data_IF_681615565101
#
_entry.id   IF_681615565101
#
_cell.length_a   1.000
_cell.length_b   1.000
_cell.length_c   1.000
_cell.angle_alpha   90.00
_cell.angle_beta   90.00
_cell.angle_gamma   90.00
#
_symmetry.space_group_name_H-M   'P 1'
#
loop_
_entity.id
_entity.type
_entity.pdbx_description
1 polymer ?
#
# COMPACT_ATOMS: atom_id res chain seq x y z
N UNK A 1 25.30 -59.47 35.50
CA UNK A 1 26.62 -58.44 35.61
C UNK A 1 26.09 -57.25 36.08
N UNK A 2 26.63 -56.94 36.72
CA UNK A 2 27.65 -55.36 37.29
C UNK A 2 26.46 -54.27 38.08
N UNK A 3 27.02 -54.19 39.55
CA UNK A 3 26.10 -53.27 40.24
C UNK A 3 26.43 -51.80 40.28
N UNK A 4 25.64 -51.21 41.37
CA UNK A 4 26.52 -49.62 41.79
C UNK A 4 26.95 -48.65 41.48
N UNK A 5 26.98 -47.41 41.90
CA UNK A 5 26.04 -46.53 43.05
C UNK A 5 26.72 -44.90 42.89
N UNK A 6 26.05 -44.41 43.78
CA UNK A 6 25.74 -43.19 44.57
C UNK A 6 26.80 -41.77 44.74
N UNK A 7 25.99 -40.94 44.58
CA UNK A 7 26.99 -39.53 45.65
C UNK A 7 28.06 -39.30 45.27
N UNK A 8 28.50 -37.58 45.52
CA UNK A 8 28.63 -37.06 46.53
C UNK A 8 28.98 -35.44 45.70
N UNK A 9 28.28 -34.46 46.31
CA UNK A 9 28.68 -32.97 46.56
C UNK A 9 29.73 -32.79 47.23
N UNK A 10 29.80 -31.59 47.68
CA UNK A 10 30.68 -30.76 47.08
C UNK A 10 32.09 -30.41 47.59
N UNK A 11 33.02 -29.11 47.96
CA UNK A 11 33.80 -27.86 48.64
C UNK A 11 35.04 -27.87 47.54
N UNK A 12 35.19 -26.72 46.94
CA UNK A 12 35.80 -25.41 47.63
C UNK A 12 37.30 -25.34 47.47
N UNK A 13 37.65 -24.31 48.27
CA UNK A 13 39.18 -23.22 48.61
C UNK A 13 39.95 -23.11 47.27
N UNK A 14 40.57 -22.33 47.18
CA UNK A 14 40.57 -21.00 47.98
C UNK A 14 41.20 -19.52 47.48
N UNK A 15 40.99 -18.17 47.74
CA UNK A 15 41.92 -17.49 48.50
C UNK A 15 43.05 -16.63 47.61
N UNK A 16 43.17 -15.80 47.43
CA UNK A 16 43.52 -14.85 47.81
C UNK A 16 43.40 -13.20 47.79
N UNK A 17 42.60 -12.45 48.16
CA UNK A 17 43.27 -11.30 49.08
C UNK A 17 43.99 -9.75 48.54
N UNK A 18 43.86 -9.06 48.66
CA UNK A 18 43.35 -8.33 50.20
C UNK A 18 42.98 -6.14 49.72
N UNK A 19 42.19 -5.85 50.69
CA UNK A 19 41.89 -4.78 50.69
C UNK A 19 42.11 -3.04 49.87
N UNK A 20 41.81 -2.21 49.64
CA UNK A 20 41.53 -1.18 51.24
C UNK A 20 40.51 -0.15 51.23
N UNK A 21 39.78 -0.48 52.41
CA UNK A 21 39.09 0.70 52.70
C UNK A 21 38.62 2.38 52.30
N UNK A 22 37.27 2.23 52.10
CA UNK A 22 36.37 3.48 52.88
C UNK A 22 36.94 4.32 53.69
N UNK A 23 36.81 5.91 53.71
CA UNK A 23 35.09 6.62 53.86
C UNK A 23 35.56 7.95 54.22
N UNK A 24 34.68 8.75 53.19
CA UNK A 24 33.76 10.39 53.32
C UNK A 24 35.01 11.37 53.53
N UNK A 25 34.62 12.51 52.72
CA UNK A 25 34.13 13.66 53.21
C UNK A 25 34.13 14.78 52.55
N UNK A 26 32.49 15.58 52.44
CA UNK A 26 32.14 16.28 51.65
C UNK A 26 32.79 17.50 51.60
N UNK A 27 32.35 18.17 50.01
CA UNK A 27 32.30 19.70 49.78
C UNK A 27 31.38 19.80 48.69
N UNK A 28 30.47 20.56 48.75
CA UNK A 28 30.05 21.03 47.36
C UNK A 28 30.15 22.76 47.31
N UNK A 29 30.47 22.38 45.74
CA UNK A 29 30.43 23.76 44.90
C UNK A 29 29.82 23.61 43.36
N UNK A 30 28.29 23.77 43.38
CA UNK A 30 26.92 23.99 42.41
C UNK A 30 28.19 25.00 41.68
N UNK A 31 28.08 24.72 40.30
CA UNK A 31 28.20 25.19 39.20
C UNK A 31 27.29 24.42 38.24
N UNK A 32 25.95 24.95 38.10
CA UNK A 32 25.01 24.88 37.14
C UNK A 32 25.31 25.74 36.32
N UNK A 33 26.06 25.38 35.61
CA UNK A 33 25.78 25.62 33.68
C UNK A 33 25.01 25.09 33.14
N UNK A 34 23.62 25.98 33.15
CA UNK A 34 22.73 26.25 32.35
C UNK A 34 23.18 25.86 30.84
N UNK A 35 23.11 25.14 30.06
CA UNK A 35 23.50 25.18 28.61
C UNK A 35 22.02 25.31 28.35
N UNK A 36 20.97 26.14 28.25
CA UNK A 36 19.75 25.92 27.69
C UNK A 36 21.14 25.77 25.88
N UNK A 37 21.23 24.68 25.79
CA UNK A 37 21.23 24.62 24.33
C UNK A 37 20.00 24.07 23.59
N UNK A 38 19.56 25.49 23.20
CA UNK A 38 18.16 25.47 21.51
C UNK A 38 18.95 24.30 21.35
N UNK A 39 17.64 23.08 21.69
CA UNK A 39 17.63 22.16 21.08
C UNK A 39 16.74 22.30 19.68
N UNK A 40 17.01 23.17 18.79
CA UNK A 40 16.12 23.76 17.78
C UNK A 40 17.45 23.73 16.65
N UNK A 41 18.18 22.22 16.41
CA UNK A 41 18.22 21.72 15.33
C UNK A 41 17.35 22.08 14.18
N UNK A 42 18.30 22.50 12.96
CA UNK A 42 16.99 22.60 12.04
C UNK A 42 15.77 22.22 11.46
N UNK A 43 14.72 22.57 11.67
CA UNK A 43 13.17 21.59 11.68
C UNK A 43 13.75 20.79 10.64
N UNK A 44 13.97 19.46 10.76
CA UNK A 44 13.21 19.09 9.27
C UNK A 44 12.04 18.88 8.69
N UNK A 45 12.32 18.31 7.15
CA UNK A 45 10.90 18.76 6.59
C UNK A 45 9.69 17.88 7.21
N UNK A 46 9.68 17.38 8.29
CA UNK A 46 8.67 16.59 9.05
C UNK A 46 7.96 17.20 9.79
N UNK A 47 8.59 18.22 10.07
CA UNK A 47 7.73 19.31 11.28
C UNK A 47 7.21 20.68 10.29
N UNK A 48 7.08 20.74 9.08
CA UNK A 48 6.15 21.82 8.19
C UNK A 48 5.13 21.66 8.42
N UNK A 49 4.21 22.15 9.01
CA UNK A 49 2.53 22.03 9.13
C UNK A 49 1.79 21.80 7.57
N UNK A 50 2.81 22.53 6.72
CA UNK A 50 1.99 22.49 5.09
C UNK A 50 2.39 21.77 4.58
N UNK A 51 3.46 20.33 4.81
CA UNK A 51 3.71 19.08 4.57
C UNK A 51 2.63 17.96 5.08
N UNK A 52 1.96 17.86 6.10
CA UNK A 52 0.53 17.75 6.73
C UNK A 52 -0.40 16.84 5.51
N UNK A 53 -0.44 15.48 5.55
CA UNK A 53 -1.48 15.17 5.09
C UNK A 53 -2.59 15.57 4.85
N UNK A 54 -3.23 15.67 4.24
CA UNK A 54 -4.70 16.39 4.06
C UNK A 54 -5.73 15.15 4.30
N UNK A 55 -7.14 15.72 4.78
CA UNK A 55 -8.47 14.48 5.41
C UNK A 55 -8.51 13.47 4.31
N UNK A 56 -8.23 13.76 3.05
CA UNK A 56 -8.03 12.54 1.98
C UNK A 56 -6.98 12.30 1.54
N UNK A 57 -5.65 11.86 2.75
CA UNK A 57 -4.67 11.68 2.72
C UNK A 57 -3.73 12.21 1.70
N UNK A 58 -3.49 13.12 1.05
CA UNK A 58 -3.04 13.84 0.25
C UNK A 58 -1.33 14.42 0.67
N UNK A 59 -0.42 14.16 0.56
CA UNK A 59 0.78 14.56 0.85
C UNK A 59 0.85 15.93 0.21
N UNK A 60 1.20 17.42 0.82
CA UNK A 60 1.12 18.73 -0.14
C UNK A 60 2.90 18.78 -0.53
N UNK A 61 3.77 18.11 0.08
CA UNK A 61 5.02 18.44 -0.44
C UNK A 61 5.79 17.09 -1.28
N UNK A 62 5.19 16.08 -1.58
CA UNK A 62 5.59 15.50 -2.07
C UNK A 62 4.31 13.97 -2.99
N UNK A 63 4.60 12.80 -2.58
CA UNK A 63 3.88 11.67 -2.64
C UNK A 63 4.31 10.24 -1.64
N UNK A 64 3.21 9.60 -1.38
CA UNK A 64 3.44 8.30 -1.05
C UNK A 64 4.32 7.43 -1.55
N UNK A 65 5.09 6.48 -0.82
CA UNK A 65 5.68 5.23 -1.61
C UNK A 65 4.86 3.81 -0.97
N UNK A 66 4.36 3.22 -1.70
CA UNK A 66 4.13 1.72 -1.07
C UNK A 66 4.19 0.76 -2.06
N UNK A 67 3.57 -0.60 -1.62
CA UNK A 67 3.48 -1.37 -2.67
C UNK A 67 3.12 -2.56 -2.41
N UNK A 68 2.21 -3.40 -3.72
CA UNK A 68 1.59 -4.80 -3.44
C UNK A 68 2.72 -5.57 -2.87
N UNK A 69 2.52 -6.49 -1.78
CA UNK A 69 3.34 -7.37 -1.09
C UNK A 69 3.45 -8.68 -1.17
N UNK A 70 3.56 -10.01 -1.87
CA UNK A 70 2.97 -11.17 -1.94
C UNK A 70 3.15 -11.40 -0.66
N UNK A 71 1.73 -12.28 -0.12
CA UNK A 71 1.35 -12.57 0.74
C UNK A 71 0.33 -13.78 0.77
N UNK A 72 0.18 -14.27 1.75
CA UNK A 72 -0.81 -14.91 2.04
C UNK A 72 -1.74 -14.19 3.12
N UNK A 73 -2.58 -14.15 3.44
CA UNK A 73 -3.69 -13.46 4.36
C UNK A 73 -3.07 -13.95 6.03
N UNK A 74 -2.70 -14.99 6.40
CA UNK A 74 -2.07 -15.21 7.34
C UNK A 74 -1.18 -14.22 7.65
N UNK A 75 -0.09 -14.21 6.76
CA UNK A 75 1.37 -13.79 7.08
C UNK A 75 1.23 -12.15 6.92
N UNK A 76 0.52 -11.40 6.45
CA UNK A 76 0.96 -10.49 5.49
C UNK A 76 1.83 -9.44 6.25
N UNK A 77 1.54 -9.27 7.99
CA UNK A 77 2.37 -8.62 8.47
C UNK A 77 3.98 -8.39 8.29
N UNK A 78 4.38 -10.04 8.29
CA UNK A 78 5.35 -10.68 7.92
C UNK A 78 6.27 -10.14 6.71
N UNK A 79 5.24 -10.74 5.51
CA UNK A 79 6.11 -10.14 4.61
C UNK A 79 6.17 -8.72 4.30
N UNK A 80 5.31 -7.78 4.42
CA UNK A 80 5.58 -5.96 4.84
C UNK A 80 7.08 -5.96 5.04
N UNK A 81 6.85 -6.44 6.75
CA UNK A 81 8.52 -6.10 7.26
C UNK A 81 9.95 -6.81 6.20
N UNK A 82 9.61 -8.04 5.79
CA UNK A 82 10.54 -8.36 5.32
C UNK A 82 11.04 -7.62 3.73
N UNK A 83 10.01 -7.77 3.41
CA UNK A 83 9.90 -5.91 2.16
C UNK A 83 10.77 -4.67 2.76
N UNK A 84 10.20 -4.28 3.69
CA UNK A 84 10.62 -3.18 4.15
C UNK A 84 12.53 -2.68 4.40
N UNK A 85 12.80 -4.37 4.96
CA UNK A 85 14.15 -4.91 4.83
C UNK A 85 14.97 -4.29 3.63
N UNK A 86 14.06 -5.05 2.83
CA UNK A 86 14.80 -5.04 1.73
C UNK A 86 14.59 -3.53 0.54
N UNK A 87 13.88 -2.44 1.12
CA UNK A 87 13.38 -1.50 0.07
C UNK A 87 14.25 -0.12 0.98
N UNK A 88 14.59 -0.77 2.15
CA UNK A 88 15.41 0.36 2.94
C UNK A 88 14.74 1.59 4.24
N UNK A 89 13.26 1.02 4.30
CA UNK A 89 12.02 2.02 4.59
C UNK A 89 10.92 1.54 5.33
N UNK A 90 9.96 2.02 5.88
CA UNK A 90 8.70 2.00 6.03
C UNK A 90 8.05 2.04 4.76
N UNK A 91 6.78 1.24 4.19
CA UNK A 91 5.78 1.84 3.22
C UNK A 91 4.95 2.59 3.66
N UNK A 92 4.90 3.31 3.20
CA UNK A 92 3.60 4.45 3.52
C UNK A 92 1.99 3.78 3.05
N UNK A 93 2.04 3.39 1.75
CA UNK A 93 0.55 2.89 1.69
C UNK A 93 0.91 0.84 1.23
N UNK A 94 0.18 0.21 1.93
CA UNK A 94 0.39 -1.40 1.48
C UNK A 94 -1.25 -2.11 0.81
N UNK A 95 -1.10 -2.34 0.04
CA UNK A 95 -1.81 -2.90 -1.05
C UNK A 95 -2.78 -4.11 -0.69
N UNK A 96 -3.83 -4.52 -0.76
CA UNK A 96 -4.49 -5.79 -0.48
C UNK A 96 -5.35 -5.89 -1.49
N UNK A 97 -5.79 -7.33 -1.45
CA UNK A 97 -7.05 -7.47 -2.44
C UNK A 97 -7.97 -8.24 -1.66
N UNK A 98 -9.23 -8.08 -2.53
CA UNK A 98 -9.79 -8.88 -1.56
C UNK A 98 -11.36 -8.93 -2.56
N UNK A 99 -11.99 -10.07 -2.51
CA UNK A 99 -13.66 -10.54 -3.11
C UNK A 99 -14.55 -9.69 -1.86
N UNK A 100 -15.87 -10.77 -2.66
CA UNK A 100 -17.19 -10.55 -1.99
C UNK A 100 -17.54 -12.09 -1.22
N UNK A 101 -16.54 -12.38 -1.03
CA UNK A 101 -16.94 -14.31 -0.71
C UNK A 101 -17.36 -14.48 0.78
N UNK A 102 -17.87 -14.95 1.11
CA UNK A 102 -18.39 -15.57 2.92
C UNK A 102 -17.14 -16.05 3.34
N UNK A 103 -16.86 -15.25 4.35
CA UNK A 103 -15.94 -15.81 4.89
C UNK A 103 -16.09 -17.17 6.27
N UNK A 104 -15.08 -18.25 5.67
CA UNK A 104 -15.32 -19.66 6.09
C UNK A 104 -14.06 -19.91 6.86
N UNK A 105 -13.77 -20.51 8.27
CA UNK A 105 -13.08 -21.09 8.73
C UNK A 105 -11.28 -20.09 8.39
N UNK A 106 -10.57 -20.80 7.64
CA UNK A 106 -9.44 -20.29 7.23
C UNK A 106 -9.51 -19.04 6.21
N UNK A 107 -10.82 -19.15 5.20
CA UNK A 107 -10.89 -18.31 3.97
C UNK A 107 -11.27 -17.25 4.57
N UNK A 108 -10.34 -16.15 4.64
CA UNK A 108 -10.38 -14.63 4.69
C UNK A 108 -10.87 -13.68 3.52
N UNK A 109 -10.53 -14.08 2.14
CA UNK A 109 -10.71 -13.43 1.00
C UNK A 109 -11.61 -12.15 1.14
N UNK A 110 -12.84 -12.58 1.56
CA UNK A 110 -13.92 -11.82 1.78
C UNK A 110 -13.67 -11.00 2.41
N UNK A 111 -13.11 -10.54 3.68
CA UNK A 111 -12.82 -10.03 5.37
C UNK A 111 -11.98 -8.96 4.33
N UNK A 112 -12.65 -7.71 4.53
CA UNK A 112 -11.95 -6.45 4.68
C UNK A 112 -11.45 -6.35 6.04
N UNK A 113 -10.13 -5.52 6.41
CA UNK A 113 -9.32 -5.10 7.33
C UNK A 113 -9.13 -7.10 8.17
N UNK A 114 -8.77 -7.64 7.71
CA UNK A 114 -8.57 -8.78 8.03
C UNK A 114 -7.04 -8.15 9.72
N UNK A 115 -6.98 -9.32 10.65
CA UNK A 115 -6.58 -8.68 11.60
C UNK A 115 -4.18 -8.52 11.37
N UNK A 116 -4.35 -9.00 10.67
CA UNK A 116 -2.92 -8.94 9.38
C UNK A 116 -3.17 -7.73 8.73
N UNK A 117 -4.04 -6.91 8.20
CA UNK A 117 -4.05 -6.10 8.03
C UNK A 117 -4.59 -4.71 9.12
N UNK A 118 -4.89 -5.24 9.76
CA UNK A 118 -5.29 -4.01 11.30
C UNK A 118 -3.63 -3.28 11.55
N UNK A 119 -3.21 -4.94 11.83
CA UNK A 119 -1.64 -4.94 11.94
C UNK A 119 -0.64 -4.29 11.56
N UNK A 120 -0.21 -4.46 10.66
CA UNK A 120 0.00 -3.29 9.49
C UNK A 120 -0.51 -1.69 9.30
N UNK A 121 -1.82 -1.45 9.45
CA UNK A 121 -2.24 0.10 9.50
C UNK A 121 -1.87 0.35 10.63
N UNK A 122 -1.85 -0.12 11.70
CA UNK A 122 -0.97 0.77 12.96
C UNK A 122 -0.01 1.59 12.54
N UNK A 123 0.81 1.35 10.99
CA UNK A 123 2.22 2.33 10.92
C UNK A 123 1.72 2.48 9.79
N UNK A 124 0.96 2.38 8.89
CA UNK A 124 0.70 2.45 7.39
C UNK A 124 -0.58 2.64 6.70
N UNK A 125 -0.53 3.63 5.67
CA UNK A 125 -2.44 3.08 5.25
C UNK A 125 -2.13 2.04 4.65
N UNK A 126 -3.70 1.53 4.22
CA UNK A 126 -3.97 0.61 3.67
C UNK A 126 -4.87 1.14 2.17
N UNK A 127 -4.38 0.64 1.04
CA UNK A 127 -5.10 0.52 -0.07
C UNK A 127 -5.84 -1.00 -0.01
N UNK A 128 -7.34 -0.81 -0.52
CA UNK A 128 -8.00 -2.03 0.19
C UNK A 128 -8.80 -1.94 -1.50
N UNK A 129 -8.57 -2.91 -2.02
CA UNK A 129 -8.92 -3.16 -3.50
C UNK A 129 -9.91 -4.54 -3.22
N UNK A 130 -11.31 -4.43 -3.40
CA UNK A 130 -11.97 -5.03 -3.44
C UNK A 130 -13.20 -5.40 -4.92
N UNK A 131 -13.17 -6.27 -4.81
CA UNK A 131 -14.06 -6.59 -6.61
C UNK A 131 -15.39 -7.66 -6.41
N UNK A 132 -15.67 -7.14 -6.71
CA UNK A 132 -17.22 -8.07 -7.27
C UNK A 132 -17.52 -9.29 -7.75
N UNK A 133 -16.94 -9.96 -7.27
CA UNK A 133 -16.18 -11.75 -7.03
C UNK A 133 -16.41 -12.57 -6.21
N UNK A 134 -16.64 -13.64 -6.61
CA UNK A 134 -16.61 -14.62 -5.69
C UNK A 134 -15.76 -15.85 -6.08
N UNK A 135 -13.95 -15.42 -5.73
CA UNK A 135 -13.22 -16.18 -5.82
C UNK A 135 -13.42 -17.78 -5.53
N UNK A 136 -12.83 -18.81 -6.09
CA UNK A 136 -13.64 -20.21 -5.84
C UNK A 136 -15.16 -20.56 -6.69
N UNK A 137 -15.49 -19.64 -6.71
CA UNK A 137 -16.95 -19.75 -7.35
C UNK A 137 -17.15 -20.09 -9.03
N UNK A 138 -18.31 -20.11 -9.49
CA UNK A 138 -18.44 -20.44 -10.94
C UNK A 138 -18.59 -18.88 -11.39
N UNK A 139 -18.63 -18.68 -12.82
CA UNK A 139 -18.98 -17.50 -13.78
C UNK A 139 -20.19 -16.88 -13.39
N UNK A 140 -21.41 -18.07 -13.45
CA UNK A 140 -22.73 -18.15 -13.13
C UNK A 140 -22.95 -17.57 -11.64
N UNK A 141 -22.46 -17.22 -10.61
CA UNK A 141 -22.13 -17.33 -9.44
C UNK A 141 -21.61 -15.60 -9.32
N UNK A 142 -20.64 -15.25 -10.26
CA UNK A 142 -20.07 -13.90 -10.14
C UNK A 142 -21.29 -12.99 -9.60
N UNK A 143 -21.14 -11.97 -8.33
CA UNK A 143 -21.98 -10.73 -8.87
C UNK A 143 -21.69 -9.80 -9.75
N UNK A 144 -23.17 -9.45 -10.05
CA UNK A 144 -23.00 -8.27 -11.08
C UNK A 144 -22.84 -6.83 -10.52
N UNK A 145 -22.56 -5.86 -11.64
CA UNK A 145 -23.07 -4.81 -11.29
C UNK A 145 -24.67 -4.31 -11.09
N UNK A 146 -25.11 -4.72 -11.72
CA UNK A 146 -26.41 -4.80 -11.36
C UNK A 146 -27.03 -5.31 -10.25
N UNK A 147 -26.72 -5.98 -9.32
CA UNK A 147 -27.34 -6.41 -8.21
C UNK A 147 -26.77 -5.65 -6.71
N UNK A 148 -25.23 -5.73 -7.35
CA UNK A 148 -25.16 -4.50 -6.38
C UNK A 148 -25.35 -3.12 -6.03
N UNK A 149 -25.85 -2.44 -7.54
CA UNK A 149 -26.68 -0.89 -7.75
C UNK A 149 -27.63 -1.59 -7.56
N UNK A 150 -28.31 -2.23 -7.03
CA UNK A 150 -29.84 -3.09 -6.58
C UNK A 150 -29.98 -3.24 -5.52
N UNK A 151 -29.17 -3.40 -4.88
CA UNK A 151 -28.84 -3.24 -3.50
C UNK A 151 -28.78 -5.07 -2.83
N UNK A 152 -28.72 -5.80 -3.44
CA UNK A 152 -28.93 -7.43 -3.17
C UNK A 152 -27.93 -7.97 -2.60
N UNK A 153 -26.78 -7.21 -2.30
CA UNK A 153 -25.74 -7.38 -1.87
C UNK A 153 -25.40 -7.00 -0.52
N UNK A 154 -26.73 -6.04 -0.05
CA UNK A 154 -26.80 -4.81 1.21
C UNK A 154 -26.06 -5.57 2.41
N UNK A 155 -27.22 -5.91 2.65
CA UNK A 155 -26.98 -7.20 3.87
C UNK A 155 -26.13 -7.79 4.65
N UNK A 156 -25.94 -8.55 3.48
CA UNK A 156 -24.96 -10.00 3.28
C UNK A 156 -23.55 -9.01 3.17
N UNK A 157 -22.83 -8.74 2.30
CA UNK A 157 -21.60 -8.43 2.46
C UNK A 157 -21.46 -6.89 2.40
N UNK A 158 -22.28 -5.88 2.24
CA UNK A 158 -21.66 -4.40 1.77
C UNK A 158 -22.02 -3.62 2.94
N UNK A 159 -22.79 -4.16 3.86
CA UNK A 159 -23.20 -3.39 5.07
C UNK A 159 -22.31 -3.85 6.44
N UNK A 160 -21.55 -5.35 5.94
CA UNK A 160 -21.15 -6.04 6.71
C UNK A 160 -19.58 -5.34 6.79
N UNK A 161 -19.16 -5.34 5.45
CA UNK A 161 -17.77 -4.24 5.64
C UNK A 161 -17.37 -2.99 5.76
N UNK A 162 -18.81 -2.76 5.18
CA UNK A 162 -19.06 -0.87 6.30
C UNK A 162 -18.67 -0.76 7.23
N UNK A 163 -19.47 -1.56 8.10
CA UNK A 163 -19.28 -1.35 9.69
C UNK A 163 -17.94 -1.74 10.08
N UNK A 164 -17.51 -2.80 9.65
CA UNK A 164 -16.35 -2.97 9.34
C UNK A 164 -15.32 -1.97 9.65
N UNK A 165 -15.05 -1.46 8.72
CA UNK A 165 -14.09 0.03 8.35
C UNK A 165 -14.98 0.93 9.19
N UNK A 166 -15.70 1.14 9.36
CA UNK A 166 -16.49 2.16 10.59
C UNK A 166 -15.82 1.92 11.75
N UNK A 167 -16.01 0.81 12.65
CA UNK A 167 -15.73 0.36 13.54
C UNK A 167 -13.38 0.82 13.73
N UNK A 168 -13.17 0.34 12.65
CA UNK A 168 -11.53 0.15 12.43
C UNK A 168 -11.34 1.83 12.27
N UNK A 169 -11.74 3.07 12.14
CA UNK A 169 -11.75 4.47 11.88
C UNK A 169 -12.26 4.67 13.44
N UNK A 170 -13.26 4.63 13.77
CA UNK A 170 -14.18 5.02 15.23
C UNK A 170 -12.88 4.42 15.98
N UNK A 171 -12.28 3.32 16.21
CA UNK A 171 -10.99 2.90 17.31
C UNK A 171 -9.65 3.29 17.32
N UNK A 172 -9.38 3.94 15.93
CA UNK A 172 -7.66 4.02 15.49
C UNK A 172 -7.71 5.24 15.01
N UNK A 173 -8.78 6.25 14.37
CA UNK A 173 -8.82 7.28 14.26
C UNK A 173 -8.01 7.49 12.68
N UNK A 174 -7.80 6.38 12.01
CA UNK A 174 -7.57 6.34 10.23
C UNK A 174 -8.84 6.12 9.51
N UNK A 175 -7.62 6.33 8.12
CA UNK A 175 -8.70 6.04 7.30
C UNK A 175 -7.76 5.06 5.99
N UNK A 176 -8.78 4.31 5.68
CA UNK A 176 -8.28 3.70 4.60
C UNK A 176 -8.70 4.41 2.85
N UNK A 177 -8.33 3.28 1.58
CA UNK A 177 -8.43 3.84 0.87
C UNK A 177 -9.42 2.63 0.50
N UNK A 178 -10.44 3.01 -0.72
CA UNK A 178 -10.92 1.70 -0.82
C UNK A 178 -11.48 1.88 -2.57
N UNK A 179 -10.84 1.16 -3.26
CA UNK A 179 -11.06 0.61 -4.60
C UNK A 179 -12.40 -0.48 -4.99
N UNK A 180 -13.12 -0.15 -5.29
CA UNK A 180 -13.92 -0.70 -5.96
C UNK A 180 -14.04 -1.53 -7.09
N UNK A 181 -13.78 -2.69 -7.66
CA UNK A 181 -13.63 -3.25 -9.03
C UNK A 181 -12.38 -2.33 -9.79
N UNK A 182 -11.34 -2.37 -9.40
CA UNK A 182 -10.22 -2.23 -10.07
C UNK A 182 -10.35 -2.42 -11.41
N UNK A 183 -9.69 -1.82 -12.59
CA UNK A 183 -9.72 -2.21 -13.86
C UNK A 183 -11.04 -2.81 -14.10
N UNK A 184 -12.28 -2.41 -14.24
CA UNK A 184 -13.46 -2.44 -14.02
C UNK A 184 -13.59 -2.34 -15.99
N UNK A 185 -12.53 -1.46 -16.66
CA UNK A 185 -12.52 -1.65 -18.39
C UNK A 185 -12.15 -3.11 -18.30
N UNK A 186 -11.33 -3.88 -17.72
CA UNK A 186 -10.91 -5.11 -18.49
C UNK A 186 -12.27 -5.73 -18.23
N UNK A 187 -13.33 -5.60 -17.05
CA UNK A 187 -14.44 -6.65 -16.62
C UNK A 187 -15.71 -6.45 -17.39
N UNK A 188 -15.88 -5.52 -18.74
CA UNK A 188 -16.44 -5.25 -19.15
C UNK A 188 -16.57 -5.43 -20.84
N UNK A 189 -17.67 -6.49 -20.96
CA UNK A 189 -18.94 -6.12 -20.59
C UNK A 189 -19.74 -7.01 -19.70
N UNK A 190 -18.49 -8.15 -19.05
CA UNK A 190 -18.74 -9.65 -18.52
C UNK A 190 -19.32 -9.21 -17.32
N UNK A 191 -19.07 -8.09 -16.55
CA UNK A 191 -19.27 -7.79 -14.90
C UNK A 191 -20.48 -6.82 -15.12
N UNK A 192 -21.02 -6.64 -16.49
CA UNK A 192 -22.48 -5.10 -16.70
C UNK A 192 -21.70 -4.26 -17.64
N UNK A 193 -22.98 -3.58 -17.68
CA UNK A 193 -22.64 -2.32 -18.73
C UNK A 193 -22.42 -1.09 -18.10
N UNK A 194 -21.22 0.43 -18.74
CA UNK A 194 -20.77 0.94 -18.13
C UNK A 194 -21.92 1.67 -17.30
N UNK A 195 -22.81 1.63 -17.41
CA UNK A 195 -24.06 2.65 -16.70
C UNK A 195 -24.53 1.78 -15.09
N UNK A 196 -24.35 0.16 -15.39
CA UNK A 196 -24.39 -0.19 -14.33
C UNK A 196 -23.14 -0.26 -13.35
N UNK A 197 -21.62 -0.36 -13.71
CA UNK A 197 -20.85 0.14 -12.69
C UNK A 197 -21.01 1.42 -12.49
N UNK A 198 -21.22 2.31 -13.21
CA UNK A 198 -21.32 3.84 -12.38
C UNK A 198 -22.21 3.69 -11.14
N UNK A 199 -23.74 3.34 -11.27
CA UNK A 199 -24.56 2.70 -10.35
C UNK A 199 -24.40 2.03 -9.41
N UNK A 200 -23.42 0.94 -9.35
CA UNK A 200 -23.08 0.35 -8.30
C UNK A 200 -22.35 0.84 -7.68
N UNK A 201 -20.94 1.79 -8.11
CA UNK A 201 -20.06 2.17 -7.40
C UNK A 201 -20.72 3.65 -6.33
N UNK A 202 -21.66 4.42 -7.06
CA UNK A 202 -22.33 5.38 -6.22
C UNK A 202 -23.40 5.13 -5.43
N UNK A 203 -23.83 3.93 -5.55
CA UNK A 203 -24.51 2.92 -4.25
C UNK A 203 -23.96 2.73 -3.02
N UNK A 204 -23.02 1.45 -3.58
CA UNK A 204 -21.79 1.48 -2.33
C UNK A 204 -21.07 2.57 -1.66
N UNK A 205 -20.83 3.73 -2.53
CA UNK A 205 -20.78 5.08 -1.82
C UNK A 205 -21.81 5.79 -0.65
N UNK A 206 -22.86 5.77 -1.32
CA UNK A 206 -23.95 6.41 -0.61
C UNK A 206 -24.32 5.32 0.32
N UNK A 207 -24.37 4.09 0.48
CA UNK A 207 -24.16 2.95 1.67
C UNK A 207 -23.62 3.40 2.65
N UNK A 208 -22.93 3.29 2.08
CA UNK A 208 -21.62 3.60 3.17
C UNK A 208 -21.92 5.04 4.01
N UNK A 209 -22.02 6.03 3.38
CA UNK A 209 -22.11 7.47 4.06
C UNK A 209 -23.79 7.19 4.61
N UNK A 210 -24.87 6.36 4.49
CA UNK A 210 -25.38 6.33 4.86
C UNK A 210 -25.35 5.47 6.22
N UNK A 211 -24.59 4.56 6.38
CA UNK A 211 -24.02 3.83 7.42
C UNK A 211 -23.60 4.56 8.43
N UNK A 212 -22.85 5.78 7.97
CA UNK A 212 -22.08 6.72 8.55
C UNK A 212 -20.67 6.30 8.90
N UNK A 213 -20.12 6.01 7.67
CA UNK A 213 -18.85 5.54 7.45
C UNK A 213 -18.16 6.77 6.62
N UNK A 214 -17.66 7.46 7.56
CA UNK A 214 -16.67 8.24 7.17
C UNK A 214 -15.23 8.40 6.92
N UNK A 215 -14.51 7.38 7.22
CA UNK A 215 -12.89 6.73 7.35
C UNK A 215 -12.93 6.13 5.86
N UNK A 216 -13.28 6.05 4.45
CA UNK A 216 -12.83 6.15 3.56
C UNK A 216 -12.52 6.86 2.86
N UNK A 217 -11.47 6.83 1.86
CA UNK A 217 -10.92 7.55 0.52
C UNK A 217 -11.47 6.59 -0.78
N UNK A 218 -12.33 7.02 -1.50
CA UNK A 218 -12.88 6.54 -2.27
C UNK A 218 -12.03 6.30 -3.81
N UNK A 219 -11.19 5.53 -4.08
CA UNK A 219 -10.34 5.40 -5.23
C UNK A 219 -10.93 5.03 -6.43
N UNK A 220 -10.90 5.48 -7.27
CA UNK A 220 -11.20 4.92 -8.49
C UNK A 220 -10.32 4.73 -9.48
N UNK A 221 -9.93 3.28 -9.83
CA UNK A 221 -8.59 2.55 -10.84
C UNK A 221 -8.79 2.15 -12.35
N UNK A 222 -8.08 2.40 -13.01
CA UNK A 222 -8.19 2.30 -14.17
C UNK A 222 -7.23 1.71 -14.46
N UNK A 223 -6.90 0.79 -16.04
CA UNK A 223 -5.61 0.52 -16.40
C UNK A 223 -4.64 1.31 -16.96
N UNK A 224 -5.60 2.78 -16.96
CA UNK A 224 -4.63 3.15 -17.92
C UNK A 224 -4.62 2.79 -19.61
N UNK A 225 -4.77 1.58 -19.88
CA UNK A 225 -4.70 1.29 -20.84
C UNK A 225 -5.41 2.07 -22.21
N UNK A 226 -4.84 3.23 -22.77
CA UNK A 226 -5.63 4.05 -23.44
C UNK A 226 -6.35 3.64 -25.05
N UNK A 227 -6.54 2.82 -25.33
CA UNK A 227 -7.51 2.06 -25.98
C UNK A 227 -8.61 1.56 -25.57
N UNK A 228 -8.74 1.24 -24.28
CA UNK A 228 -10.17 1.41 -23.28
C UNK A 228 -10.54 3.44 -22.82
N UNK A 229 -10.06 4.27 -23.55
CA UNK A 229 -10.27 5.56 -23.14
C UNK A 229 -11.00 6.00 -23.06
N UNK A 230 -12.42 5.75 -24.56
CA UNK A 230 -13.99 5.87 -24.38
C UNK A 230 -14.71 5.18 -23.02
N UNK A 231 -14.35 4.01 -22.68
CA UNK A 231 -14.84 2.97 -21.91
C UNK A 231 -14.63 3.60 -20.39
N UNK A 232 -13.05 4.25 -20.24
CA UNK A 232 -12.91 4.65 -18.83
C UNK A 232 -14.01 6.09 -18.46
N UNK A 233 -13.94 7.07 -19.48
CA UNK A 233 -15.21 8.12 -19.94
C UNK A 233 -16.14 8.03 -19.28
N UNK A 234 -17.05 6.59 -19.95
CA UNK A 234 -18.25 5.77 -19.52
C UNK A 234 -18.05 5.27 -18.19
N UNK A 235 -17.57 4.94 -17.54
CA UNK A 235 -17.02 4.29 -16.15
C UNK A 235 -17.09 5.44 -15.07
N UNK A 236 -16.62 6.41 -15.20
CA UNK A 236 -16.36 7.33 -14.31
C UNK A 236 -17.62 7.75 -13.69
N UNK A 237 -17.68 7.82 -12.00
CA UNK A 237 -18.66 7.83 -11.52
C UNK A 237 -19.08 9.18 -11.06
N UNK A 238 -18.51 10.15 -11.31
CA UNK A 238 -18.17 11.47 -11.13
C UNK A 238 -17.42 12.21 -9.90
N UNK A 239 -17.17 13.49 -9.81
CA UNK A 239 -16.45 14.20 -9.11
C UNK A 239 -16.93 14.10 -7.40
N UNK A 240 -18.22 13.83 -7.51
CA UNK A 240 -18.47 13.65 -6.21
C UNK A 240 -18.60 12.45 -5.51
N UNK A 241 -17.82 10.99 -6.01
CA UNK A 241 -18.14 10.01 -5.17
C UNK A 241 -16.79 9.76 -5.60
N UNK A 242 -15.83 10.01 -6.05
CA UNK A 242 -13.98 10.25 -6.39
C UNK A 242 -13.29 11.03 -5.49
N UNK A 243 -12.71 10.27 -4.31
CA UNK A 243 -11.24 11.80 -3.81
C UNK A 243 -10.25 11.35 -4.28
N UNK A 244 -9.75 10.44 -4.88
CA UNK A 244 -8.58 9.63 -5.62
C UNK A 244 -8.73 9.27 -7.22
N UNK A 245 -7.87 9.24 -8.44
CA UNK A 245 -7.72 8.76 -9.55
C UNK A 245 -6.53 7.62 -9.22
N UNK A 246 -7.09 6.38 -9.39
CA UNK A 246 -5.59 5.36 -9.83
C UNK A 246 -5.64 5.25 -11.04
N UNK A 247 -4.51 4.83 -11.43
CA UNK A 247 -3.81 4.04 -13.21
C UNK A 247 -2.83 2.89 -12.89
N UNK A 248 -3.05 2.13 -13.49
CA UNK A 248 -2.01 0.84 -13.40
C UNK A 248 -1.15 0.52 -14.46
N UNK A 249 0.07 1.38 -14.37
CA UNK A 249 0.87 1.10 -15.56
C UNK A 249 2.22 0.30 -15.46
N UNK A 250 2.53 -0.29 -16.35
CA UNK A 250 3.88 -1.67 -16.55
C UNK A 250 4.66 -1.17 -17.51
N UNK A 251 6.07 -1.35 -17.50
CA UNK A 251 6.14 -2.19 -18.57
C UNK A 251 6.50 -3.72 -19.06
N UNK A 252 5.49 -3.99 -19.83
CA UNK A 252 4.75 -5.43 -19.67
C UNK A 252 6.50 -6.28 -20.69
N UNK A 253 7.08 -5.29 -21.44
CA UNK A 253 8.01 -6.12 -22.35
C UNK A 253 7.73 -7.33 -22.87
N UNK A 254 8.27 -8.78 -23.03
CA UNK A 254 8.39 -9.78 -23.03
C UNK A 254 7.80 -10.72 -22.47
N UNK A 255 6.91 -10.14 -21.53
CA UNK A 255 5.60 -10.64 -21.00
C UNK A 255 3.99 -10.64 -21.65
N UNK A 256 4.12 -9.22 -22.66
CA UNK A 256 3.38 -8.84 -23.74
C UNK A 256 3.54 -9.04 -25.42
N UNK A 257 4.96 -9.27 -25.50
CA UNK A 257 5.83 -9.32 -26.62
C UNK A 257 5.83 -8.12 -27.52
N UNK A 258 5.99 -7.14 -26.29
CA UNK A 258 6.16 -5.68 -26.57
C UNK A 258 7.65 -5.05 -26.72
N UNK A 259 7.89 -4.02 -27.24
CA UNK A 259 9.42 -3.35 -27.13
C UNK A 259 8.88 -3.34 -25.42
N UNK A 260 10.93 -2.74 -24.78
CA UNK A 260 10.96 -1.67 -23.57
C UNK A 260 10.45 -0.63 -23.53
N UNK A 261 9.78 -0.32 -22.37
CA UNK A 261 9.33 1.21 -22.03
C UNK A 261 10.23 1.76 -21.22
N UNK A 262 10.51 2.90 -21.06
CA UNK A 262 11.06 3.60 -19.94
C UNK A 262 10.02 3.83 -18.79
N UNK A 263 10.17 4.22 -17.76
CA UNK A 263 8.95 4.36 -16.93
C UNK A 263 7.93 5.79 -17.40
N UNK A 264 9.43 7.17 -17.83
CA UNK A 264 8.34 7.99 -18.52
C UNK A 264 7.09 7.95 -19.52
N UNK A 265 7.69 6.52 -20.46
CA UNK A 265 6.64 6.42 -21.40
C UNK A 265 6.06 5.43 -21.00
N UNK A 266 5.64 4.55 -19.87
CA UNK A 266 4.54 4.01 -19.40
C UNK A 266 3.46 4.87 -18.65
N UNK A 267 4.04 5.77 -18.11
CA UNK A 267 3.23 6.61 -17.09
C UNK A 267 2.23 7.60 -17.98
N UNK A 268 3.23 8.82 -18.67
CA UNK A 268 2.92 9.78 -19.14
C UNK A 268 1.58 10.38 -19.89
N UNK A 269 1.54 8.92 -20.90
CA UNK A 269 0.15 9.54 -21.90
C UNK A 269 -1.09 8.96 -20.73
N UNK A 270 -1.12 8.36 -20.69
CA UNK A 270 -2.07 7.75 -19.19
C UNK A 270 -2.40 9.16 -18.24
N UNK A 271 -1.45 9.59 -17.77
CA UNK A 271 -1.13 10.69 -16.94
C UNK A 271 -2.09 11.95 -17.78
N UNK A 272 -1.51 12.08 -19.01
CA UNK A 272 -1.74 13.32 -19.36
C UNK A 272 -3.52 13.28 -20.03
N UNK A 273 -3.70 12.26 -20.01
CA UNK A 273 -5.13 11.84 -20.89
C UNK A 273 -6.17 11.84 -19.47
N UNK A 274 -5.99 11.52 -18.52
CA UNK A 274 -6.32 11.70 -17.21
C UNK A 274 -6.96 12.96 -17.20
N UNK A 275 -5.89 13.71 -16.75
CA UNK A 275 -5.74 15.24 -16.85
C UNK A 275 -6.36 16.03 -17.51
N UNK A 276 -6.88 15.93 -19.05
CA UNK A 276 -7.26 16.41 -20.26
C UNK A 276 -8.85 15.89 -19.98
N UNK A 277 -8.95 14.39 -19.44
CA UNK A 277 -10.56 13.87 -20.22
C UNK A 277 -11.15 13.10 -18.59
N UNK A 278 -10.94 13.28 -17.69
CA UNK A 278 -11.13 12.86 -16.64
C UNK A 278 -11.67 14.00 -15.60
N UNK A 279 -10.40 14.38 -14.81
CA UNK A 279 -9.89 15.35 -13.68
C UNK A 279 -8.67 16.14 -13.59
N UNK A 280 -8.68 17.50 -13.80
CA UNK A 280 -7.54 18.53 -13.56
C UNK A 280 -7.13 18.32 -12.16
N UNK A 281 -7.99 18.21 -11.39
CA UNK A 281 -7.44 18.52 -10.02
C UNK A 281 -7.26 17.20 -8.70
N UNK A 282 -8.04 16.15 -9.32
CA UNK A 282 -8.00 15.36 -8.07
C UNK A 282 -6.26 14.82 -8.06
N UNK A 283 -6.06 14.09 -6.62
CA UNK A 283 -4.85 13.39 -6.51
C UNK A 283 -5.19 11.81 -7.35
N UNK A 284 -3.74 11.85 -8.04
CA UNK A 284 -3.62 10.71 -8.81
C UNK A 284 -2.64 9.89 -7.81
N UNK A 285 -2.70 8.07 -8.44
CA UNK A 285 -2.24 7.10 -7.34
C UNK A 285 -2.08 6.85 -8.92
N UNK A 286 -0.09 6.12 -9.04
CA UNK A 286 -0.06 4.86 -9.69
C UNK A 286 0.02 3.61 -8.72
N UNK A 287 -1.41 3.58 -8.66
CA UNK A 287 -1.66 2.25 -7.92
C UNK A 287 -1.38 0.92 -8.41
N UNK A 288 -0.45 0.66 -8.97
CA UNK A 288 0.35 -0.27 -9.59
C UNK A 288 1.51 0.26 -10.58
N UNK A 289 2.84 0.11 -10.37
CA UNK A 289 3.60 0.06 -11.33
C UNK A 289 5.06 -1.27 -11.09
N UNK A 290 5.24 -1.75 -12.52
CA UNK A 290 6.30 -2.20 -12.54
C UNK A 290 6.91 -2.71 -13.74
N UNK A 291 7.83 -3.35 -13.90
CA UNK A 291 8.26 -3.56 -15.38
C UNK A 291 8.88 -5.14 -14.98
N UNK A 292 8.70 -5.73 -16.60
CA UNK A 292 9.03 -7.18 -16.59
C UNK A 292 11.05 -6.97 -16.46
N UNK A 293 11.55 -8.42 -15.87
CA UNK A 293 13.08 -8.07 -16.25
C UNK A 293 13.55 -8.21 -17.92
N UNK A 294 14.43 -7.68 -17.89
CA UNK A 294 15.33 -8.12 -19.48
C UNK A 294 16.47 -9.23 -19.30
N UNK A 295 16.41 -10.65 -20.11
CA UNK A 295 17.36 -11.26 -19.12
C UNK A 295 18.79 -11.24 -20.26
N UNK A 296 18.31 -10.03 -21.45
CA UNK A 296 19.61 -9.92 -22.24
C UNK A 296 20.62 -8.62 -21.43
N UNK A 297 19.39 -7.98 -20.51
CA UNK A 297 20.07 -6.40 -20.08
C UNK A 297 19.44 -6.73 -18.39
N UNK A 298 20.38 -7.27 -17.65
CA UNK A 298 19.75 -7.76 -16.02
C UNK A 298 19.59 -6.25 -15.31
N UNK A 299 20.24 -5.37 -15.63
CA UNK A 299 20.66 -4.24 -14.76
C UNK A 299 19.65 -3.26 -15.30
N UNK A 300 18.64 -3.37 -16.24
CA UNK A 300 17.56 -2.59 -17.35
C UNK A 300 16.38 -2.18 -16.27
N UNK A 301 16.42 -3.22 -15.16
CA UNK A 301 15.16 -2.86 -13.91
C UNK A 301 15.62 -2.15 -13.56
N UNK A 302 16.84 -2.03 -12.86
CA UNK A 302 17.45 -1.57 -11.94
C UNK A 302 17.46 0.19 -12.71
N UNK A 303 17.86 0.37 -14.22
CA UNK A 303 17.69 1.82 -14.22
C UNK A 303 15.85 1.69 -15.02
N UNK A 304 15.63 1.61 -14.76
CA UNK A 304 13.79 1.83 -14.64
C UNK A 304 13.57 2.29 -13.41
N UNK A 305 14.01 1.72 -12.51
CA UNK A 305 13.32 2.00 -10.99
C UNK A 305 14.28 3.23 -10.69
N UNK A 306 15.41 3.43 -10.64
CA UNK A 306 16.29 5.12 -10.72
C UNK A 306 15.32 6.10 -11.02
N UNK A 307 15.04 5.98 -12.73
CA UNK A 307 14.07 6.94 -12.81
C UNK A 307 12.91 7.60 -12.69
N UNK A 308 12.02 6.51 -11.50
CA UNK A 308 11.15 6.71 -10.61
C UNK A 308 11.07 8.52 -10.16
N UNK A 309 11.57 8.65 -8.94
CA UNK A 309 11.71 10.05 -8.54
C UNK A 309 11.75 11.28 -9.61
N UNK A 310 12.18 11.22 -10.62
CA UNK A 310 12.39 12.25 -11.31
C UNK A 310 11.25 12.30 -12.22
N UNK A 311 10.95 11.34 -12.60
CA UNK A 311 9.40 11.50 -13.16
C UNK A 311 8.02 11.66 -12.23
N UNK A 312 8.21 11.04 -12.08
CA UNK A 312 6.71 11.37 -10.65
C UNK A 312 6.98 12.95 -10.29
N UNK A 313 7.80 13.85 -10.06
CA UNK A 313 7.96 15.12 -9.96
C UNK A 313 7.78 16.25 -11.32
N UNK A 314 7.57 15.30 -12.30
CA UNK A 314 6.88 16.00 -13.91
C UNK A 314 5.36 15.65 -13.57
N UNK A 315 5.34 14.45 -13.26
CA UNK A 315 3.88 13.86 -13.22
C UNK A 315 2.89 15.04 -12.33
N UNK A 316 2.06 15.91 -12.67
CA UNK A 316 1.11 16.65 -11.66
C UNK A 316 0.10 16.44 -11.16
N UNK A 317 0.42 16.51 -10.12
CA UNK A 317 -0.07 15.72 -8.84
C UNK A 317 -0.61 14.08 -8.32
N UNK A 318 0.14 13.61 -9.07
CA UNK A 318 0.73 12.37 -8.56
C UNK A 318 1.37 12.27 -7.42
N UNK A 319 0.27 11.96 -6.06
CA UNK A 319 0.66 12.15 -5.02
C UNK A 319 0.75 10.55 -4.25
N UNK A 320 0.47 9.76 -5.21
CA UNK A 320 1.32 8.29 -4.51
C UNK A 320 1.52 6.96 -5.45
N UNK A 321 2.45 6.07 -5.12
CA UNK A 321 2.95 5.15 -6.07
C UNK A 321 3.41 3.83 -5.47
N UNK A 322 3.09 2.84 -5.78
CA UNK A 322 2.62 1.54 -5.59
C UNK A 322 3.44 0.33 -6.30
N UNK A 323 4.70 0.31 -6.04
CA UNK A 323 5.44 -0.89 -6.53
C UNK A 323 4.72 -2.38 -6.93
N UNK A 324 4.43 -2.30 -7.82
CA UNK A 324 3.87 -3.98 -7.76
C UNK A 324 4.57 -5.54 -8.02
N UNK A 325 4.84 -6.02 -6.62
CA UNK A 325 6.26 -7.20 -6.52
C UNK A 325 5.39 -8.04 -6.59
N UNK A 326 5.08 -9.16 -7.78
CA UNK A 326 4.25 -10.01 -7.78
C UNK A 326 4.82 -10.79 -9.56
N UNK A 327 4.55 -11.70 -9.24
CA UNK A 327 4.91 -12.18 -10.56
C UNK A 327 3.61 -12.83 -11.41
N UNK A 328 3.24 -12.20 -12.10
CA UNK A 328 1.88 -12.39 -13.37
C UNK A 328 1.72 -13.69 -13.78
N UNK A 329 0.52 -14.50 -13.85
CA UNK A 329 0.49 -15.44 -14.94
C UNK A 329 1.08 -15.74 -16.38
N UNK A 330 1.94 -16.29 -16.85
CA UNK A 330 2.64 -16.17 -18.36
C UNK A 330 4.28 -16.22 -18.35
N UNK A 331 4.86 -16.86 -19.32
CA UNK A 331 6.13 -16.65 -19.79
C UNK A 331 6.79 -15.31 -19.00
N UNK A 332 7.87 -15.12 -18.91
CA UNK A 332 8.24 -13.47 -18.90
C UNK A 332 7.93 -12.79 -18.37
N UNK A 333 6.38 -12.72 -17.08
CA UNK A 333 5.43 -12.07 -16.49
C UNK A 333 5.70 -11.57 -15.27
N UNK A 334 7.10 -12.18 -15.03
CA UNK A 334 7.89 -11.58 -13.79
C UNK A 334 8.08 -10.12 -13.75
N UNK A 335 6.89 -9.45 -13.04
CA UNK A 335 7.50 -7.99 -12.87
C UNK A 335 7.94 -8.24 -11.10
N UNK A 336 7.80 -8.61 -10.37
CA UNK A 336 8.79 -8.68 -9.11
C UNK A 336 10.11 -7.81 -9.15
N UNK A 337 10.64 -6.98 -8.21
CA UNK A 337 11.95 -6.73 -8.23
C UNK A 337 12.79 -7.58 -8.22
N UNK A 338 14.19 -7.80 -9.15
CA UNK A 338 14.88 -8.89 -9.40
C UNK A 338 16.34 -8.39 -9.40
N UNK A 339 17.01 -9.01 -8.43
CA UNK A 339 18.55 -8.71 -8.01
C UNK A 339 18.50 -7.80 -7.40
N UNK A 340 19.91 -7.62 -6.65
CA UNK A 340 20.20 -6.34 -5.97
C UNK A 340 20.67 -5.37 -6.26
N UNK A 341 20.86 -5.07 -7.25
CA UNK A 341 20.79 -3.67 -8.42
C UNK A 341 19.37 -3.57 -8.61
N UNK A 342 18.38 -3.70 -8.75
CA UNK A 342 16.80 -3.42 -8.87
C UNK A 342 16.61 -3.22 -7.21
N UNK A 343 16.63 -4.00 -6.50
CA UNK A 343 16.36 -3.46 -4.94
C UNK A 343 17.13 -2.01 -4.62
N UNK A 344 18.49 -2.00 -5.06
CA UNK A 344 19.56 -1.21 -4.53
C UNK A 344 18.82 0.05 -5.11
N UNK A 345 18.60 0.53 -6.74
CA UNK A 345 17.67 1.69 -7.48
C UNK A 345 16.27 1.75 -6.66
N UNK A 346 15.48 0.94 -6.37
CA UNK A 346 14.20 0.91 -5.79
C UNK A 346 14.10 1.39 -4.36
N UNK A 347 15.52 0.94 -3.78
CA UNK A 347 15.83 1.81 -2.22
C UNK A 347 16.44 3.18 -2.69
N UNK A 348 17.02 3.74 -3.55
CA UNK A 348 17.72 4.92 -4.10
C UNK A 348 15.47 5.84 -4.23
N UNK A 349 14.94 4.83 -4.90
CA UNK A 349 13.61 5.68 -5.33
C UNK A 349 13.29 6.07 -4.11
N UNK A 350 12.53 5.11 -3.47
CA UNK A 350 11.99 4.83 -2.05
C UNK A 350 12.63 6.02 -0.85
N UNK A 351 13.83 6.20 -0.87
CA UNK A 351 14.28 6.98 -0.19
C UNK A 351 14.63 8.45 -0.44
N UNK A 352 13.68 8.91 -2.02
CA UNK A 352 14.08 10.47 -2.40
C UNK A 352 13.04 10.99 -1.27
N UNK A 353 13.45 12.38 -1.19
CA UNK A 353 12.56 13.08 0.05
C UNK A 353 10.73 13.49 -0.79
N UNK A 354 10.74 13.51 -2.02
CA UNK A 354 9.48 13.41 -2.70
C UNK A 354 8.82 12.42 -2.52
N UNK A 355 9.43 11.24 -2.12
CA UNK A 355 8.47 10.10 -2.06
C UNK A 355 8.48 9.51 -0.73
N UNK A 356 9.30 10.10 0.24
CA UNK A 356 9.24 9.85 2.02
C UNK A 356 8.88 10.82 2.60
N UNK A 357 7.54 11.24 2.93
CA UNK A 357 7.02 12.70 3.18
C UNK A 357 6.34 11.68 4.65
N UNK A 358 6.24 13.01 5.36
CA UNK A 358 5.85 12.58 6.84
C UNK A 358 4.47 12.37 6.69
N UNK A 359 4.28 11.64 8.07
CA UNK A 359 2.66 10.72 8.19
C UNK A 359 1.71 11.89 9.20
N UNK A 360 2.51 12.87 9.98
CA UNK A 360 1.42 13.90 10.20
C UNK A 360 1.47 13.13 12.17
#
# INVERSE_FOLDING_TARGET
>A
MTTTGQHRRPRDTSRRRLLITSVTATCAVLIAVLALGDASGPSGPADDAKCRPTALLEPPCGAWFGAFVPHDKADLAEKVDAYEQRVGRRLDIVYTYHDMSAVTGTRLEGQLLTEQEQRVGRNRMLLLSWESKWWGGTRRQQPTWRQIADGELDDSVIDVQARRIKEYGERTGKKVFLSFDLEMDTRTPENGSPAEYVRAYRHLHDRFRALGVDNVVWTWIITGYLDHADLFRSLYPGDDYVDWIGYNQYNYYLCHQAKWLTFAQTQQDSHDWIRRHISADKPLMLSEFGTASDPERPDRQADWYARVPGVLKDLEGVKAALQWNYRDPGPNCDLSVAGDRAWAALRGAAGDPYLNQPHG
#
